data_IF_081190382585
#
_entry.id   IF_081190382585
#
_cell.length_a   1.000
_cell.length_b   1.000
_cell.length_c   1.000
_cell.angle_alpha   90.00
_cell.angle_beta   90.00
_cell.angle_gamma   90.00
#
_symmetry.space_group_name_H-M   'P 1'
#
loop_
_entity.id
_entity.type
_entity.pdbx_description
1 polymer ?
#
# COMPACT_ATOMS: atom_id res chain seq x y z
N UNK A 1 58.42 -53.68 -55.15
CA UNK A 1 58.07 -53.30 -53.72
C UNK A 1 57.52 -51.46 -54.29
N UNK A 2 55.86 -51.18 -53.91
CA UNK A 2 55.41 -49.79 -53.82
C UNK A 2 55.00 -49.67 -52.56
N UNK A 3 54.86 -48.78 -51.94
CA UNK A 3 54.69 -48.37 -50.84
C UNK A 3 53.24 -47.78 -50.70
N UNK A 4 52.66 -48.68 -49.87
CA UNK A 4 51.19 -47.93 -49.24
C UNK A 4 51.46 -46.55 -48.60
N UNK A 5 50.46 -45.42 -48.86
CA UNK A 5 49.86 -44.63 -48.17
C UNK A 5 49.46 -45.14 -47.14
N UNK A 6 48.97 -45.16 -46.20
CA UNK A 6 48.01 -45.03 -44.99
C UNK A 6 47.52 -43.29 -44.63
N UNK A 7 46.63 -42.68 -45.56
CA UNK A 7 46.21 -41.42 -45.20
C UNK A 7 45.37 -41.74 -43.61
N UNK A 8 45.61 -41.70 -42.34
CA UNK A 8 44.68 -41.82 -41.32
C UNK A 8 44.24 -40.16 -41.43
N UNK A 9 42.20 -40.77 -41.68
CA UNK A 9 41.48 -40.09 -41.60
C UNK A 9 41.06 -39.48 -40.42
N UNK A 10 41.66 -39.11 -39.50
CA UNK A 10 41.37 -38.93 -38.29
C UNK A 10 39.81 -37.56 -38.73
N UNK A 11 39.09 -38.79 -37.66
CA UNK A 11 37.68 -38.20 -37.48
C UNK A 11 37.70 -37.20 -36.02
N UNK A 12 37.30 -35.92 -36.65
CA UNK A 12 37.04 -35.38 -35.45
C UNK A 12 35.70 -35.42 -34.76
N UNK A 13 35.10 -36.06 -33.97
CA UNK A 13 33.96 -35.86 -33.32
C UNK A 13 33.66 -34.79 -32.79
N UNK A 14 32.92 -34.08 -33.00
CA UNK A 14 32.37 -32.90 -32.55
C UNK A 14 31.23 -33.58 -31.60
N UNK A 15 31.74 -32.75 -30.49
CA UNK A 15 31.19 -33.65 -29.39
C UNK A 15 30.04 -32.28 -29.83
N UNK A 16 28.83 -31.94 -30.16
CA UNK A 16 28.00 -31.03 -30.18
C UNK A 16 27.64 -31.33 -28.53
N UNK A 17 28.02 -30.67 -27.82
CA UNK A 17 26.97 -30.71 -26.36
C UNK A 17 26.10 -30.20 -26.73
N UNK A 18 24.82 -30.57 -26.89
CA UNK A 18 23.83 -30.96 -26.54
C UNK A 18 23.39 -30.64 -24.99
N UNK A 19 23.42 -29.32 -24.56
CA UNK A 19 23.06 -28.45 -23.75
C UNK A 19 21.56 -29.27 -23.42
N UNK A 20 21.76 -30.31 -23.06
CA UNK A 20 19.47 -30.49 -22.67
C UNK A 20 19.63 -29.97 -21.83
N UNK A 21 18.69 -28.68 -21.77
CA UNK A 21 17.89 -28.09 -20.65
C UNK A 21 17.16 -28.30 -19.88
N UNK A 22 17.83 -28.45 -18.73
CA UNK A 22 17.80 -28.75 -17.55
C UNK A 22 17.23 -27.33 -16.69
N UNK A 23 16.59 -27.82 -15.79
CA UNK A 23 16.10 -26.75 -14.84
C UNK A 23 17.12 -25.86 -14.21
N UNK A 24 18.24 -26.35 -14.30
CA UNK A 24 19.71 -25.24 -13.73
C UNK A 24 20.25 -24.57 -15.10
N UNK A 25 20.14 -25.10 -15.87
CA UNK A 25 20.81 -24.04 -17.00
C UNK A 25 19.44 -22.88 -17.29
N UNK A 26 18.45 -23.41 -17.47
CA UNK A 26 17.08 -22.41 -17.45
C UNK A 26 17.27 -21.63 -16.43
N UNK A 27 17.24 -21.71 -14.67
CA UNK A 27 17.74 -20.86 -13.72
C UNK A 27 19.19 -20.30 -14.00
N UNK A 28 19.99 -20.19 -14.79
CA UNK A 28 20.97 -20.08 -14.96
C UNK A 28 20.95 -18.81 -15.92
N UNK A 29 20.15 -19.30 -16.90
CA UNK A 29 20.33 -18.26 -18.21
C UNK A 29 19.14 -17.02 -17.68
N UNK A 30 17.92 -17.57 -17.09
CA UNK A 30 17.38 -16.42 -16.39
C UNK A 30 17.91 -15.60 -15.20
N UNK A 31 18.75 -15.70 -14.52
CA UNK A 31 19.87 -15.13 -13.59
C UNK A 31 20.45 -13.80 -14.62
N UNK A 32 20.82 -14.94 -16.03
CA UNK A 32 21.94 -13.72 -16.45
C UNK A 32 21.06 -12.71 -17.12
N UNK A 33 19.55 -13.30 -17.93
CA UNK A 33 19.07 -12.36 -18.12
C UNK A 33 18.07 -11.28 -16.84
N UNK A 34 18.05 -11.68 -16.08
CA UNK A 34 17.70 -10.71 -15.10
C UNK A 34 18.99 -9.78 -14.48
N UNK A 35 20.53 -10.35 -14.35
CA UNK A 35 21.43 -8.94 -14.10
C UNK A 35 21.53 -8.20 -15.51
N UNK A 36 21.50 -8.04 -16.71
CA UNK A 36 20.80 -7.42 -18.03
C UNK A 36 19.96 -6.99 -17.85
N UNK A 37 18.86 -6.74 -17.01
CA UNK A 37 17.64 -5.95 -17.22
C UNK A 37 16.94 -6.67 -18.26
N UNK A 38 16.75 -7.66 -19.01
CA UNK A 38 16.29 -8.78 -20.05
C UNK A 38 15.08 -9.08 -19.00
N UNK A 39 14.31 -8.29 -18.18
CA UNK A 39 13.06 -8.79 -17.53
C UNK A 39 12.02 -10.02 -17.66
N UNK A 40 11.74 -9.79 -19.06
CA UNK A 40 10.48 -10.05 -19.82
C UNK A 40 11.51 -11.93 -20.66
N UNK A 41 12.80 -11.71 -20.95
CA UNK A 41 13.50 -13.36 -20.68
C UNK A 41 13.70 -14.04 -19.67
N UNK A 42 14.36 -13.28 -18.43
CA UNK A 42 14.45 -13.77 -17.37
C UNK A 42 13.15 -14.15 -17.02
N UNK A 43 11.82 -13.72 -16.79
CA UNK A 43 10.56 -15.04 -16.66
C UNK A 43 10.64 -15.50 -17.63
N UNK A 44 11.01 -15.56 -18.97
CA UNK A 44 10.74 -17.50 -19.52
C UNK A 44 12.11 -18.38 -19.11
N UNK A 45 12.68 -17.91 -18.98
CA UNK A 45 13.66 -19.23 -18.40
C UNK A 45 13.08 -19.68 -16.88
N UNK A 46 13.08 -18.39 -16.19
CA UNK A 46 12.82 -19.10 -14.96
C UNK A 46 11.46 -19.67 -15.04
N UNK A 47 10.42 -19.36 -15.10
CA UNK A 47 9.10 -19.88 -15.87
C UNK A 47 9.13 -21.37 -16.36
N UNK A 48 10.49 -21.84 -17.44
CA UNK A 48 10.77 -22.55 -17.92
C UNK A 48 11.30 -23.57 -16.73
N UNK A 49 12.17 -23.53 -15.82
CA UNK A 49 13.20 -24.57 -14.99
C UNK A 49 11.90 -24.66 -14.02
N UNK A 50 10.48 -23.37 -13.55
CA UNK A 50 9.61 -24.14 -12.49
C UNK A 50 9.31 -25.30 -12.91
N UNK A 51 8.56 -24.86 -14.31
CA UNK A 51 7.71 -26.11 -15.34
C UNK A 51 8.95 -27.77 -15.22
N UNK A 52 9.85 -27.61 -15.06
CA UNK A 52 10.78 -28.70 -15.28
C UNK A 52 10.85 -29.32 -13.84
N UNK A 53 10.42 -28.62 -12.95
CA UNK A 53 10.05 -29.05 -11.38
C UNK A 53 11.26 -28.80 -10.45
N UNK A 54 12.08 -27.66 -10.78
CA UNK A 54 12.73 -26.64 -9.52
C UNK A 54 11.64 -25.94 -9.03
N UNK A 55 12.15 -26.28 -7.86
CA UNK A 55 10.88 -25.42 -6.51
C UNK A 55 12.03 -25.59 -5.48
N UNK A 56 12.60 -24.60 -5.65
CA UNK A 56 13.29 -23.80 -4.68
C UNK A 56 13.46 -22.32 -4.25
N UNK A 57 14.08 -21.56 -3.00
CA UNK A 57 13.76 -20.52 -2.45
C UNK A 57 13.65 -19.18 -3.98
N UNK A 58 14.96 -19.69 -4.32
CA UNK A 58 15.95 -18.81 -5.10
C UNK A 58 15.46 -18.75 -6.77
N UNK A 59 14.55 -19.44 -7.04
CA UNK A 59 13.71 -19.70 -8.27
C UNK A 59 12.49 -19.07 -7.91
N UNK A 60 11.69 -19.61 -7.06
CA UNK A 60 10.51 -18.33 -6.21
C UNK A 60 10.54 -17.32 -6.38
N UNK A 61 11.94 -16.32 -5.64
CA UNK A 61 11.78 -14.82 -5.81
C UNK A 61 12.91 -14.14 -6.85
N UNK A 62 13.62 -14.96 -7.36
CA UNK A 62 14.29 -14.13 -8.65
C UNK A 62 12.77 -14.85 -9.95
N UNK A 63 11.51 -15.29 -9.94
CA UNK A 63 10.86 -15.22 -10.84
C UNK A 63 9.55 -14.65 -10.33
N UNK A 64 9.18 -14.06 -8.95
CA UNK A 64 8.85 -12.63 -8.27
C UNK A 64 9.49 -11.63 -8.55
N UNK A 65 10.58 -11.64 -8.27
CA UNK A 65 11.35 -10.36 -8.72
C UNK A 65 10.92 -9.79 -10.50
N UNK A 66 11.13 -10.37 -10.94
CA UNK A 66 11.22 -10.66 -12.60
C UNK A 66 9.42 -10.23 -12.89
N UNK A 67 8.71 -10.53 -12.17
CA UNK A 67 7.16 -10.15 -12.53
C UNK A 67 7.14 -8.95 -12.17
N UNK A 68 7.65 -8.88 -10.95
CA UNK A 68 6.93 -7.20 -10.58
C UNK A 68 7.88 -6.28 -11.37
N UNK A 69 9.33 -6.68 -12.01
CA UNK A 69 9.58 -5.75 -13.04
C UNK A 69 8.79 -5.51 -14.53
N UNK A 70 8.48 -6.49 -14.65
CA UNK A 70 7.45 -6.55 -16.30
C UNK A 70 5.91 -6.43 -15.48
N UNK A 71 5.73 -6.16 -14.27
CA UNK A 71 4.17 -5.35 -14.29
C UNK A 71 3.12 -6.38 -13.85
N UNK A 72 3.72 -7.88 -14.02
CA UNK A 72 2.89 -8.86 -13.39
C UNK A 72 2.84 -9.17 -11.81
N UNK A 73 1.95 -8.20 -11.25
CA UNK A 73 2.07 -7.86 -9.60
C UNK A 73 1.67 -9.36 -8.73
N UNK A 74 0.40 -9.63 -9.54
CA UNK A 74 -0.22 -10.86 -8.66
C UNK A 74 0.57 -12.05 -8.81
N UNK A 75 1.08 -12.35 -10.02
CA UNK A 75 1.90 -13.35 -10.27
C UNK A 75 3.48 -13.48 -9.08
N UNK A 76 4.00 -12.04 -9.44
CA UNK A 76 4.94 -11.91 -8.10
C UNK A 76 4.18 -12.25 -6.82
N UNK A 77 3.41 -11.32 -6.20
CA UNK A 77 3.08 -11.46 -4.94
C UNK A 77 2.40 -12.90 -4.59
N UNK A 78 2.27 -14.09 -5.38
CA UNK A 78 1.90 -15.54 -5.20
C UNK A 78 3.26 -16.61 -4.76
N UNK A 79 4.28 -15.89 -5.53
CA UNK A 79 5.78 -16.30 -5.43
C UNK A 79 6.32 -15.88 -4.26
N UNK A 80 5.97 -14.75 -3.86
CA UNK A 80 7.16 -14.10 -2.77
C UNK A 80 6.33 -14.56 -1.58
N UNK A 81 5.25 -14.98 -1.08
CA UNK A 81 4.37 -15.76 -0.33
C UNK A 81 5.45 -16.98 -0.02
N UNK A 82 4.99 -17.78 -0.82
CA UNK A 82 6.17 -19.05 -0.71
C UNK A 82 7.67 -18.95 -0.31
N UNK A 83 8.36 -17.78 -0.34
CA UNK A 83 9.56 -17.52 0.07
C UNK A 83 9.54 -17.16 1.46
N UNK A 84 8.46 -17.49 2.60
CA UNK A 84 8.46 -17.03 4.13
C UNK A 84 9.02 -18.49 4.52
N UNK A 85 9.95 -19.37 3.93
CA UNK A 85 10.67 -20.34 4.83
C UNK A 85 11.45 -20.15 5.78
N UNK A 86 11.93 -19.13 5.83
CA UNK A 86 12.91 -18.38 7.00
C UNK A 86 12.51 -16.89 7.35
N UNK A 87 12.83 -16.47 8.77
CA UNK A 87 12.36 -15.28 9.29
C UNK A 87 13.08 -13.89 8.20
N UNK A 88 14.58 -14.11 7.91
CA UNK A 88 14.93 -13.30 6.74
C UNK A 88 14.54 -13.02 5.37
N UNK A 89 13.85 -14.17 4.95
CA UNK A 89 13.41 -14.39 3.50
C UNK A 89 12.21 -13.53 3.93
N UNK A 90 11.43 -13.54 5.00
CA UNK A 90 10.20 -12.95 5.20
C UNK A 90 10.20 -11.77 5.57
N UNK A 91 11.50 -11.30 5.98
CA UNK A 91 11.32 -9.76 5.86
C UNK A 91 11.38 -9.38 4.34
N UNK A 92 12.62 -9.90 3.72
CA UNK A 92 12.95 -10.03 1.83
C UNK A 92 11.48 -10.10 1.03
N UNK A 93 10.98 -10.77 1.30
CA UNK A 93 9.35 -10.88 1.15
C UNK A 93 8.73 -9.77 1.37
N UNK A 94 8.29 -9.49 2.63
CA UNK A 94 7.73 -8.11 3.30
C UNK A 94 7.75 -7.12 2.22
N UNK A 95 9.38 -6.52 2.25
CA UNK A 95 9.71 -5.49 1.10
C UNK A 95 9.26 -5.23 -0.15
N UNK A 96 9.46 -6.67 -0.51
CA UNK A 96 9.00 -6.51 -1.96
C UNK A 96 7.44 -6.56 -1.96
N UNK A 97 6.51 -6.99 -1.02
CA UNK A 97 5.39 -6.95 -1.35
C UNK A 97 4.56 -5.51 -0.72
N UNK A 98 5.52 -5.01 -0.19
CA UNK A 98 5.49 -2.96 0.22
C UNK A 98 5.85 -2.44 -1.18
N UNK A 99 6.53 -2.88 -2.13
CA UNK A 99 6.78 -1.95 -3.08
C UNK A 99 5.83 -2.31 -4.19
N UNK A 100 4.87 -4.09 -4.43
CA UNK A 100 4.03 -4.31 -4.91
C UNK A 100 3.18 -3.22 -5.03
N UNK A 101 2.42 -3.40 -3.22
CA UNK A 101 1.14 -2.70 -2.95
C UNK A 101 1.27 -1.05 -3.04
N UNK A 102 2.33 -0.41 -2.75
CA UNK A 102 3.10 0.98 -3.63
C UNK A 102 2.44 0.98 -5.41
N UNK A 103 2.75 0.20 -6.22
CA UNK A 103 2.72 0.03 -7.61
C UNK A 103 1.16 0.09 -7.53
N UNK A 104 0.40 -1.23 -7.01
CA UNK A 104 -0.88 -1.13 -7.22
C UNK A 104 -1.62 0.50 -6.23
N UNK A 105 -1.36 1.42 -5.60
CA UNK A 105 -1.77 2.75 -5.00
C UNK A 105 -2.59 1.61 -3.72
N UNK A 106 -2.01 0.77 -2.94
CA UNK A 106 -2.45 0.20 -1.88
C UNK A 106 -1.90 0.50 -0.34
N UNK A 107 -1.76 1.57 -0.48
CA UNK A 107 -1.02 2.95 0.32
C UNK A 107 -0.80 2.13 2.28
N UNK A 108 -1.96 1.89 2.68
CA UNK A 108 -2.21 0.84 3.94
C UNK A 108 -1.64 -0.13 3.76
N UNK A 109 -1.53 -0.73 3.09
CA UNK A 109 -1.63 -2.16 2.81
C UNK A 109 0.67 -2.36 2.55
N UNK A 110 0.97 -1.23 1.56
CA UNK A 110 2.25 -1.30 1.51
C UNK A 110 2.66 -0.35 2.59
N UNK A 111 1.74 0.31 3.59
CA UNK A 111 2.61 0.71 4.57
C UNK A 111 2.36 -0.63 6.25
N UNK A 112 2.03 -1.73 6.20
CA UNK A 112 1.77 -2.41 7.13
C UNK A 112 3.19 -3.52 6.62
N UNK A 113 3.41 -3.70 5.46
CA UNK A 113 4.49 -4.38 5.02
C UNK A 113 5.38 -3.87 5.42
N UNK A 114 6.21 -2.36 4.87
CA UNK A 114 7.12 -1.96 5.60
C UNK A 114 7.23 -1.40 7.19
N UNK A 115 6.01 -2.03 7.40
CA UNK A 115 6.05 -1.09 9.37
C UNK A 115 6.22 -2.97 9.88
N UNK A 116 6.22 -4.22 9.13
CA UNK A 116 6.78 -5.66 9.06
C UNK A 116 7.94 -5.96 9.76
N UNK A 117 8.70 -5.32 8.61
CA UNK A 117 10.31 -4.95 8.15
C UNK A 117 11.11 -4.33 9.35
N UNK A 118 10.20 -3.02 9.71
CA UNK A 118 10.97 -2.45 10.32
C UNK A 118 10.89 -2.75 11.87
N UNK A 119 9.62 -3.10 12.67
CA UNK A 119 9.43 -4.05 13.50
C UNK A 119 10.67 -5.33 14.00
N UNK A 120 10.46 -5.84 12.87
CA UNK A 120 11.64 -6.63 12.66
C UNK A 120 12.98 -6.53 13.38
N UNK A 121 13.44 -5.46 12.26
CA UNK A 121 14.95 -5.15 12.43
C UNK A 121 16.23 -6.09 12.50
N UNK A 122 15.80 -7.46 11.55
CA UNK A 122 16.86 -8.40 11.32
C UNK A 122 18.01 -7.72 10.29
N UNK A 123 17.54 -7.56 9.32
CA UNK A 123 18.18 -7.05 8.06
C UNK A 123 18.49 -5.55 8.41
N UNK A 124 19.30 -4.92 8.33
CA UNK A 124 19.33 -3.46 9.01
C UNK A 124 19.19 -2.46 7.59
N UNK A 125 20.13 -3.59 6.65
CA UNK A 125 19.94 -2.17 5.10
C UNK A 125 18.09 -2.06 4.82
N UNK A 126 17.41 -3.09 4.94
CA UNK A 126 15.96 -3.36 4.88
C UNK A 126 15.11 -2.71 5.81
N UNK A 127 15.83 -2.55 7.01
CA UNK A 127 14.98 -1.61 7.84
C UNK A 127 15.20 -0.01 7.09
N UNK A 128 16.19 0.19 7.16
CA UNK A 128 16.62 1.65 7.13
C UNK A 128 15.53 2.13 5.24
N UNK A 129 15.98 1.01 4.83
CA UNK A 129 15.20 1.31 3.42
C UNK A 129 13.71 1.56 3.50
N UNK A 130 13.20 0.81 3.83
CA UNK A 130 11.41 0.83 4.69
C UNK A 130 11.01 1.48 5.43
N UNK A 131 12.06 1.79 6.66
CA UNK A 131 11.70 3.04 7.27
C UNK A 131 11.90 5.05 6.28
N UNK A 132 12.89 5.00 4.94
CA UNK A 132 12.66 6.10 4.02
C UNK A 132 11.11 5.24 3.25
N UNK A 133 10.46 4.30 2.72
CA UNK A 133 9.29 3.91 2.23
C UNK A 133 8.08 4.58 2.88
N UNK A 134 8.07 4.50 4.02
CA UNK A 134 7.35 4.83 5.37
C UNK A 134 7.25 5.93 5.60
N UNK A 135 7.83 6.95 5.46
CA UNK A 135 8.62 8.23 5.79
C UNK A 135 7.97 9.24 4.37
N UNK A 136 8.22 8.38 3.17
CA UNK A 136 7.78 9.11 1.61
C UNK A 136 6.46 8.64 1.42
N UNK A 137 5.27 7.50 2.28
CA UNK A 137 4.14 7.22 2.53
C UNK A 137 3.63 8.17 3.60
N UNK A 138 4.14 9.00 4.27
CA UNK A 138 3.59 10.09 5.44
C UNK A 138 3.86 11.32 5.09
N UNK A 139 4.69 11.67 3.91
CA UNK A 139 5.08 13.07 3.56
C UNK A 139 3.40 13.41 2.73
N UNK A 140 2.32 11.89 2.33
CA UNK A 140 1.37 12.36 1.63
C UNK A 140 0.11 12.78 2.49
N UNK A 141 0.18 12.50 4.16
CA UNK A 141 -0.84 12.95 4.78
C UNK A 141 -1.18 14.02 5.58
N UNK A 142 -1.81 14.68 4.82
CA UNK A 142 -2.67 16.11 5.27
C UNK A 142 -2.50 16.04 6.63
N UNK A 143 -1.62 16.46 7.42
CA UNK A 143 -1.83 16.94 8.68
C UNK A 143 -3.10 17.93 9.20
N UNK A 144 -3.43 18.81 8.43
CA UNK A 144 -4.70 19.71 8.27
C UNK A 144 -5.77 19.54 7.73
N UNK A 145 -6.71 19.49 8.33
CA UNK A 145 -8.02 19.04 7.36
C UNK A 145 -9.03 19.82 7.55
N UNK A 146 -9.29 20.70 6.42
CA UNK A 146 -10.46 22.17 6.89
C UNK A 146 -11.21 21.95 6.23
N UNK A 147 -13.03 22.01 6.89
CA UNK A 147 -14.28 21.70 6.36
C UNK A 147 -14.66 22.80 6.49
N UNK A 148 -15.74 23.62 5.20
CA UNK A 148 -16.34 24.36 5.85
C UNK A 148 -17.93 24.44 5.13
N UNK A 149 -19.11 24.34 5.41
CA UNK A 149 -20.23 24.97 4.95
C UNK A 149 -21.02 26.24 5.06
N UNK A 150 -22.06 26.29 4.19
CA UNK A 150 -22.69 27.40 4.29
C UNK A 150 -24.61 26.82 4.14
N UNK A 151 -25.50 26.75 4.43
CA UNK A 151 -26.70 26.78 3.93
C UNK A 151 -27.79 28.03 4.27
N UNK A 152 -28.90 27.68 3.81
CA UNK A 152 -30.01 28.91 3.61
C UNK A 152 -31.41 27.95 3.70
N UNK A 153 -32.30 27.99 4.90
CA UNK A 153 -33.23 27.50 4.83
C UNK A 153 -34.49 27.95 5.12
N UNK A 154 -35.74 27.18 5.32
CA UNK A 154 -36.91 27.43 5.81
C UNK A 154 -37.55 26.00 7.25
N UNK A 155 -38.31 26.88 7.92
CA UNK A 155 -38.45 26.10 9.19
C UNK A 155 -39.85 26.15 9.21
N UNK A 156 -40.65 25.76 9.09
CA UNK A 156 -41.99 25.80 9.53
C UNK A 156 -42.66 25.63 11.23
N UNK A 157 -41.40 25.32 12.43
CA UNK A 157 -41.85 24.79 13.17
C UNK A 157 -40.85 25.29 14.67
N UNK A 158 -40.55 26.40 14.93
CA UNK A 158 -39.12 26.89 15.32
C UNK A 158 -39.31 26.59 17.12
N UNK A 159 -40.59 26.73 16.99
CA UNK A 159 -40.52 26.55 18.86
C UNK A 159 -40.39 24.93 19.73
N UNK A 160 -39.67 25.06 20.38
CA UNK A 160 -39.49 23.92 21.56
C UNK A 160 -41.08 23.90 21.92
N UNK A 161 -40.98 22.29 22.48
CA UNK A 161 -42.33 21.44 23.03
C UNK A 161 -42.75 22.03 24.35
N UNK A 162 -42.30 23.46 25.15
CA UNK A 162 -42.53 23.40 26.51
C UNK A 162 -43.52 24.59 26.75
N UNK A 163 -44.62 25.18 25.77
CA UNK A 163 -45.79 25.93 25.83
C UNK A 163 -46.82 25.53 25.21
N UNK A 164 -48.32 25.62 25.57
CA UNK A 164 -49.29 25.21 24.93
C UNK A 164 -49.43 26.40 24.10
N UNK A 165 -48.71 26.75 23.32
CA UNK A 165 -49.64 27.68 22.13
C UNK A 165 -48.49 27.68 21.14
N UNK A 166 -47.90 26.16 20.64
CA UNK A 166 -47.09 26.21 19.24
C UNK A 166 -47.73 27.14 18.36
N UNK A 167 -47.32 28.24 17.87
CA UNK A 167 -47.92 29.07 17.52
C UNK A 167 -47.04 28.61 15.88
N UNK A 168 -47.14 28.51 14.79
CA UNK A 168 -47.47 28.30 13.34
C UNK A 168 -46.18 29.02 13.13
N UNK A 169 -45.23 29.59 13.78
CA UNK A 169 -43.93 30.55 13.08
C UNK A 169 -42.72 29.90 12.58
N UNK A 170 -43.10 30.55 10.87
CA UNK A 170 -42.17 29.73 10.15
C UNK A 170 -41.35 30.92 9.88
N UNK A 171 -39.95 30.07 9.81
CA UNK A 171 -39.11 31.57 9.25
C UNK A 171 -37.85 30.82 8.53
N UNK A 172 -37.32 31.66 7.82
CA UNK A 172 -35.86 31.65 7.16
C UNK A 172 -35.36 31.79 7.65
N UNK A 173 -33.92 30.86 7.69
CA UNK A 173 -32.76 30.82 8.38
C UNK A 173 -31.20 30.70 7.29
N UNK A 174 -30.24 31.33 7.73
CA UNK A 174 -29.18 30.47 7.44
C UNK A 174 -28.53 29.76 8.63
N UNK A 175 -27.58 28.98 8.24
CA UNK A 175 -26.45 28.50 9.17
C UNK A 175 -24.60 28.54 8.73
N UNK A 176 -23.84 28.38 9.41
CA UNK A 176 -22.75 28.16 8.87
C UNK A 176 -21.66 27.28 9.68
N UNK A 177 -21.08 26.68 9.27
CA UNK A 177 -20.04 25.55 9.69
C UNK A 177 -18.83 25.86 9.40
N UNK A 178 -17.90 25.83 9.96
CA UNK A 178 -16.41 25.50 9.77
C UNK A 178 -15.84 24.87 11.21
N UNK A 179 -14.77 23.78 10.40
CA UNK A 179 -13.87 23.41 11.39
C UNK A 179 -12.40 22.76 10.81
N UNK A 180 -11.72 22.78 11.63
CA UNK A 180 -10.16 22.88 11.11
C UNK A 180 -9.71 21.22 11.84
N UNK A 181 -9.37 20.12 11.54
CA UNK A 181 -8.61 19.09 12.14
C UNK A 181 -7.39 19.07 12.18
N UNK A 182 -6.37 19.18 13.16
CA UNK A 182 -4.69 19.03 12.73
C UNK A 182 -4.41 17.60 13.51
N UNK A 183 -3.81 17.12 12.75
CA UNK A 183 -3.45 15.41 13.18
C UNK A 183 -2.23 15.85 14.42
N UNK A 184 -2.29 15.36 15.43
CA UNK A 184 -1.03 15.65 16.75
C UNK A 184 -0.17 14.50 16.22
N UNK A 185 -0.44 13.21 16.34
CA UNK A 185 0.22 12.21 16.84
C UNK A 185 -0.43 11.40 16.14
N UNK A 186 -0.07 9.83 15.36
CA UNK A 186 -0.33 8.34 14.82
C UNK A 186 -0.83 8.89 13.33
N UNK A 187 -2.06 8.12 12.98
CA UNK A 187 -2.70 8.99 11.52
C UNK A 187 -4.06 8.79 12.16
N UNK A 188 -4.72 9.80 10.62
CA UNK A 188 -6.00 10.48 10.78
C UNK A 188 -6.80 9.23 10.77
N UNK A 189 -6.90 7.66 10.64
CA UNK A 189 -7.40 6.78 10.92
C UNK A 189 -7.28 5.71 12.37
N UNK A 190 -6.03 5.99 12.61
CA UNK A 190 -5.40 5.73 14.12
C UNK A 190 -4.55 6.74 14.99
N UNK A 191 -4.95 7.53 15.11
CA UNK A 191 -4.02 9.00 15.85
C UNK A 191 -4.85 9.91 16.67
N UNK A 192 -4.36 10.56 17.47
CA UNK A 192 -4.38 11.58 17.69
C UNK A 192 -5.28 12.84 17.20
N UNK A 193 -6.11 13.77 17.02
CA UNK A 193 -6.73 14.87 16.09
C UNK A 193 -6.64 15.93 17.10
N UNK A 194 -6.33 17.02 17.02
CA UNK A 194 -7.15 18.47 17.43
C UNK A 194 -8.08 18.92 16.37
N UNK A 195 -9.19 19.10 17.17
CA UNK A 195 -10.00 19.74 16.18
C UNK A 195 -10.45 21.31 17.03
N UNK A 196 -10.66 22.01 16.11
CA UNK A 196 -11.61 23.64 16.19
C UNK A 196 -12.75 23.58 15.39
N UNK A 197 -14.02 24.18 15.60
CA UNK A 197 -14.85 24.49 14.88
C UNK A 197 -15.75 25.52 15.79
N UNK A 198 -16.53 26.13 14.71
CA UNK A 198 -17.70 26.98 14.76
C UNK A 198 -18.99 26.96 14.03
N UNK A 199 -19.91 26.86 14.58
CA UNK A 199 -21.52 26.67 14.09
C UNK A 199 -22.23 28.18 14.45
N UNK A 200 -22.57 28.59 13.46
CA UNK A 200 -23.81 30.01 13.31
C UNK A 200 -24.86 29.55 12.85
N UNK A 201 -26.25 29.96 13.68
CA UNK A 201 -27.63 29.75 13.15
C UNK A 201 -27.95 30.79 13.26
N UNK A 202 -28.81 31.07 12.36
CA UNK A 202 -29.36 32.57 12.38
C UNK A 202 -30.69 32.89 11.88
N UNK A 203 -31.42 32.38 12.54
CA UNK A 203 -32.86 33.16 11.96
C UNK A 203 -33.20 34.41 11.86
N UNK A 204 -34.21 34.66 11.06
CA UNK A 204 -34.64 36.06 10.03
C UNK A 204 -35.63 36.81 11.08
N UNK A 205 -36.57 36.21 11.48
CA UNK A 205 -37.43 37.14 12.36
C UNK A 205 -37.33 36.73 14.03
N UNK A 206 -36.97 35.32 13.81
CA UNK A 206 -37.09 34.80 15.78
C UNK A 206 -35.76 34.80 16.28
N UNK A 207 -35.41 35.66 16.25
CA UNK A 207 -33.41 36.02 17.30
C UNK A 207 -33.47 35.23 18.07
N UNK A 208 -34.41 34.66 19.16
CA UNK A 208 -34.48 33.91 20.25
C UNK A 208 -34.31 32.72 20.08
N UNK A 209 -34.31 32.13 18.73
CA UNK A 209 -33.79 30.30 18.27
C UNK A 209 -32.07 30.50 17.81
N UNK A 210 -31.69 31.85 17.70
CA UNK A 210 -30.07 32.21 17.29
C UNK A 210 -29.38 31.09 18.38
N UNK A 211 -28.13 30.74 17.28
CA UNK A 211 -27.32 29.76 18.29
C UNK A 211 -25.56 29.74 17.80
N UNK A 212 -24.93 30.13 18.55
CA UNK A 212 -23.54 30.20 18.05
C UNK A 212 -22.57 29.15 18.94
N UNK A 213 -21.95 28.02 18.61
CA UNK A 213 -21.47 26.93 19.12
C UNK A 213 -20.10 27.01 18.57
N UNK A 214 -19.30 27.06 19.93
CA UNK A 214 -17.47 26.92 19.67
C UNK A 214 -17.24 25.43 19.99
N UNK A 215 -16.60 24.87 19.54
CA UNK A 215 -16.10 23.45 19.70
C UNK A 215 -14.44 23.40 19.91
N UNK A 216 -13.70 23.35 20.69
CA UNK A 216 -12.64 22.74 21.10
C UNK A 216 -12.40 21.32 21.19
N UNK A 217 -11.68 20.42 20.85
CA UNK A 217 -11.72 19.05 21.50
C UNK A 217 -10.11 18.35 21.09
N UNK A 218 -10.16 17.72 21.97
CA UNK A 218 -9.28 16.17 21.08
C UNK A 218 -10.13 14.70 20.79
N UNK A 219 -9.37 14.49 19.82
CA UNK A 219 -10.09 12.99 19.93
C UNK A 219 -9.17 12.08 19.33
N UNK A 220 -9.77 10.54 19.84
CA UNK A 220 -8.45 9.78 19.41
C UNK A 220 -9.50 8.63 18.42
N UNK A 221 -8.79 8.80 17.26
CA UNK A 221 -9.24 8.09 16.21
C UNK A 221 -8.65 6.45 16.14
N UNK A 222 -9.42 5.61 15.76
CA UNK A 222 -9.10 4.18 15.44
C UNK A 222 -9.63 3.42 14.70
N UNK A 223 -9.32 2.30 14.05
CA UNK A 223 -10.59 1.31 13.45
C UNK A 223 -10.97 0.01 14.44
N UNK A 224 -11.99 -0.30 13.94
CA UNK A 224 -12.94 -1.13 14.82
C UNK A 224 -13.46 -1.97 12.96
N UNK A 225 -12.94 -2.99 12.85
CA UNK A 225 -13.24 -3.57 11.63
C UNK A 225 -13.37 -3.03 10.47
N UNK A 226 -14.16 -2.34 9.87
CA UNK A 226 -14.86 -1.97 8.59
C UNK A 226 -14.89 -0.56 9.09
N UNK A 227 -14.77 -0.53 10.44
CA UNK A 227 -15.69 1.19 10.96
C UNK A 227 -14.25 1.90 11.72
N UNK A 228 -14.51 3.40 10.58
CA UNK A 228 -14.30 4.57 11.79
C UNK A 228 -14.47 4.71 12.56
N UNK A 229 -13.81 5.13 13.68
CA UNK A 229 -14.41 5.24 14.93
C UNK A 229 -13.10 6.28 15.69
N UNK A 230 -13.71 7.01 16.61
CA UNK A 230 -13.50 8.49 17.37
C UNK A 230 -13.82 8.31 18.23
N UNK A 231 -13.28 8.74 19.46
CA UNK A 231 -13.74 9.04 20.66
C UNK A 231 -12.96 10.58 21.06
N UNK A 232 -13.92 11.59 21.38
CA UNK A 232 -13.77 12.72 21.27
C UNK A 232 -13.38 13.11 22.93
N UNK A 233 -12.94 14.12 23.41
CA UNK A 233 -12.48 14.85 24.72
C UNK A 233 -13.12 16.06 24.52
N UNK A 234 -13.49 16.57 25.38
CA UNK A 234 -14.53 18.11 25.56
C UNK A 234 -13.67 18.08 26.82
#
# INVERSE_FOLDING_TARGET
MSRFSFTLFTSLFLFSLNLQASPETDFELGTQAFKSGENETAVRYFESAMKQGMNSVSLQYNLASSYYKVGRYEDAKKLFKLTYKTDAMRDLADYNLGLIALKQKQWQLAREYFTSVVNSGRDKKLTKISQQQLKLLSKGEKRSKVTAFANFGYDDNVVSVSSESALNESDSFYDVYAAADYLVAGKRDNGWIANASVYMLDYSDLDSANLDLLGLGLKKTFKLDDWKTSLQFK
#
